data_IF_480401010870
#
_entry.id   IF_480401010870
#
_cell.length_a   1.000
_cell.length_b   1.000
_cell.length_c   1.000
_cell.angle_alpha   90.00
_cell.angle_beta   90.00
_cell.angle_gamma   90.00
#
_symmetry.space_group_name_H-M   'P 1'
#
loop_
_entity.id
_entity.type
_entity.pdbx_description
1 polymer ?
#
# COMPACT_ATOMS: atom_id res chain seq x y z
N UNK A 1 115.73 -112.38 64.65
CA UNK A 1 115.00 -113.78 64.22
C UNK A 1 114.02 -113.89 63.58
N UNK A 2 113.65 -114.22 62.36
CA UNK A 2 112.45 -114.38 61.40
C UNK A 2 111.26 -115.36 62.39
N UNK A 3 110.07 -115.21 62.38
CA UNK A 3 108.51 -115.54 62.64
C UNK A 3 107.36 -115.02 62.57
N UNK A 4 106.50 -114.95 61.43
CA UNK A 4 105.67 -115.62 60.90
C UNK A 4 104.51 -115.50 61.27
N UNK A 5 103.60 -115.06 60.49
CA UNK A 5 102.37 -115.13 60.15
C UNK A 5 101.29 -114.39 60.91
N UNK A 6 100.27 -113.57 60.00
CA UNK A 6 98.98 -112.96 59.95
C UNK A 6 97.81 -113.66 59.81
N UNK A 7 96.85 -112.96 60.76
CA UNK A 7 95.41 -112.43 59.71
C UNK A 7 94.53 -111.23 59.54
N UNK A 8 94.44 -110.80 58.34
CA UNK A 8 93.25 -109.53 58.86
C UNK A 8 93.35 -108.34 57.94
N UNK A 9 94.00 -108.05 56.71
CA UNK A 9 93.41 -107.64 55.89
C UNK A 9 92.03 -107.06 55.56
N UNK A 10 91.10 -106.30 56.75
CA UNK A 10 89.80 -105.31 56.12
C UNK A 10 89.80 -104.32 56.71
N UNK A 11 90.19 -103.38 55.91
CA UNK A 11 89.35 -102.00 55.53
C UNK A 11 88.76 -101.84 54.05
N UNK A 12 87.61 -100.64 54.48
CA UNK A 12 86.97 -101.36 52.89
C UNK A 12 87.45 -100.47 51.84
N UNK A 13 87.51 -101.33 50.54
CA UNK A 13 87.48 -100.97 49.18
C UNK A 13 85.90 -100.16 49.29
N UNK A 14 86.02 -98.85 49.67
CA UNK A 14 85.28 -97.80 49.52
C UNK A 14 84.70 -97.77 47.99
N UNK A 15 84.44 -98.46 46.98
CA UNK A 15 83.33 -98.42 46.20
C UNK A 15 82.44 -96.98 46.12
N UNK A 16 83.34 -96.03 45.77
CA UNK A 16 82.65 -95.05 45.10
C UNK A 16 82.31 -95.23 43.86
N UNK A 17 80.78 -95.56 44.01
CA UNK A 17 80.05 -96.25 42.59
C UNK A 17 79.92 -94.98 41.74
N UNK A 18 81.04 -94.78 41.36
CA UNK A 18 81.52 -93.47 40.47
C UNK A 18 80.38 -93.51 39.36
N UNK A 19 79.56 -94.98 39.05
CA UNK A 19 78.48 -95.04 37.72
C UNK A 19 77.44 -94.75 38.59
N UNK A 20 77.00 -95.41 39.95
CA UNK A 20 75.87 -94.41 40.25
C UNK A 20 75.92 -92.73 40.28
N UNK A 21 77.05 -92.08 40.71
CA UNK A 21 77.29 -90.90 40.98
C UNK A 21 76.58 -90.44 39.43
N UNK A 22 77.51 -90.50 38.78
CA UNK A 22 77.48 -90.42 37.25
C UNK A 22 76.25 -90.69 36.57
N UNK A 23 75.68 -91.63 36.77
CA UNK A 23 73.76 -91.91 36.69
C UNK A 23 73.33 -90.90 36.74
N UNK A 24 73.30 -90.93 38.44
CA UNK A 24 72.61 -89.84 38.81
C UNK A 24 72.69 -88.49 38.79
N UNK A 25 74.08 -87.83 38.32
CA UNK A 25 74.72 -87.00 37.14
C UNK A 25 74.06 -86.94 36.11
N UNK A 26 73.85 -87.30 35.30
CA UNK A 26 73.06 -87.65 33.98
C UNK A 26 71.93 -88.03 34.19
N UNK A 27 71.15 -88.41 34.62
CA UNK A 27 69.45 -87.92 35.37
C UNK A 27 68.87 -86.72 35.41
N UNK A 28 70.14 -86.77 36.47
CA UNK A 28 70.06 -84.98 37.31
C UNK A 28 70.31 -84.06 35.79
N UNK A 29 71.02 -83.70 34.84
CA UNK A 29 71.58 -83.05 33.81
C UNK A 29 70.36 -83.03 32.56
N UNK A 30 69.78 -84.27 32.56
CA UNK A 30 68.79 -84.97 31.45
C UNK A 30 67.44 -83.91 32.44
N UNK A 31 66.36 -84.29 33.65
CA UNK A 31 65.92 -83.64 34.21
C UNK A 31 66.03 -81.98 33.68
N UNK A 32 67.42 -81.38 34.51
CA UNK A 32 67.62 -80.50 34.26
C UNK A 32 67.08 -79.62 33.08
N UNK A 33 68.10 -80.12 32.25
CA UNK A 33 67.89 -79.52 30.53
C UNK A 33 65.98 -79.78 30.17
N UNK A 34 65.69 -80.92 30.45
CA UNK A 34 64.64 -80.59 30.16
C UNK A 34 63.93 -79.77 30.73
N UNK A 35 63.74 -79.55 32.03
CA UNK A 35 63.36 -77.92 32.93
C UNK A 35 63.68 -76.82 32.43
N UNK A 36 64.75 -76.85 31.97
CA UNK A 36 65.35 -75.21 31.30
C UNK A 36 64.82 -75.07 30.24
N UNK A 37 64.35 -76.47 28.82
CA UNK A 37 63.63 -76.81 28.01
C UNK A 37 62.42 -76.23 28.18
N UNK A 38 61.73 -77.06 28.97
CA UNK A 38 60.00 -76.49 29.47
C UNK A 38 59.96 -75.00 29.70
N UNK A 39 60.78 -74.60 30.58
CA UNK A 39 61.08 -73.30 30.89
C UNK A 39 61.51 -72.42 29.92
N UNK A 40 62.40 -72.36 29.13
CA UNK A 40 62.31 -71.40 28.13
C UNK A 40 61.26 -71.89 27.00
N UNK A 41 60.67 -73.28 26.99
CA UNK A 41 59.27 -72.85 25.98
C UNK A 41 58.19 -72.04 26.79
N UNK A 42 57.95 -72.07 27.76
CA UNK A 42 56.76 -71.75 28.34
C UNK A 42 57.29 -69.98 28.44
N UNK A 43 58.61 -69.60 28.94
CA UNK A 43 58.47 -68.22 28.47
C UNK A 43 58.45 -67.53 27.52
N UNK A 44 59.04 -68.49 26.21
CA UNK A 44 58.86 -67.86 25.02
C UNK A 44 56.90 -67.78 24.48
N UNK A 45 56.76 -69.06 25.10
CA UNK A 45 54.97 -69.10 24.63
C UNK A 45 54.43 -67.78 25.41
N UNK A 46 54.64 -67.30 26.70
CA UNK A 46 54.34 -66.21 27.54
C UNK A 46 54.46 -64.86 26.59
N UNK A 47 55.91 -64.55 26.11
CA UNK A 47 56.92 -63.46 25.71
C UNK A 47 55.26 -63.10 24.16
N UNK A 48 55.13 -64.63 23.72
CA UNK A 48 54.47 -64.20 22.17
C UNK A 48 53.17 -63.95 22.33
N UNK A 49 52.23 -64.23 23.57
CA UNK A 49 51.45 -63.97 24.14
C UNK A 49 50.41 -62.73 24.46
N UNK A 50 52.02 -62.37 25.40
CA UNK A 50 51.92 -60.82 25.14
C UNK A 50 51.86 -59.79 24.20
N UNK A 51 53.02 -60.55 23.34
CA UNK A 51 53.20 -59.58 22.45
C UNK A 51 51.81 -59.43 21.38
N UNK A 52 51.05 -60.60 21.56
CA UNK A 52 49.89 -60.89 20.66
C UNK A 52 49.05 -59.83 20.93
N UNK A 53 48.94 -60.16 22.59
CA UNK A 53 47.54 -58.97 23.40
C UNK A 53 47.99 -57.73 23.24
N UNK A 54 49.29 -57.10 23.26
CA UNK A 54 49.73 -55.81 23.44
C UNK A 54 49.30 -55.16 21.56
N UNK A 55 49.72 -56.15 20.57
CA UNK A 55 49.01 -55.74 19.16
C UNK A 55 47.87 -55.60 18.66
N UNK A 56 47.05 -56.66 19.35
CA UNK A 56 45.48 -56.11 19.60
C UNK A 56 45.04 -54.84 20.13
N UNK A 57 45.55 -54.88 21.13
CA UNK A 57 44.80 -53.97 22.30
C UNK A 57 45.89 -52.37 21.39
N UNK A 58 46.56 -52.15 20.78
CA UNK A 58 47.20 -51.03 19.95
C UNK A 58 46.28 -50.92 18.86
N UNK A 59 45.48 -51.99 18.27
CA UNK A 59 44.98 -51.97 16.54
C UNK A 59 43.57 -51.55 17.63
N UNK A 60 43.31 -51.79 18.57
CA UNK A 60 41.92 -51.61 19.83
C UNK A 60 41.76 -49.76 19.65
N UNK A 61 42.92 -49.80 20.31
CA UNK A 61 43.21 -47.93 20.64
C UNK A 61 43.26 -47.72 19.47
N UNK A 62 43.96 -47.75 18.04
CA UNK A 62 44.27 -47.06 16.52
C UNK A 62 42.95 -46.92 16.28
N UNK A 63 41.62 -47.98 16.16
CA UNK A 63 40.31 -48.06 15.70
C UNK A 63 39.62 -46.82 16.60
N UNK A 64 39.75 -46.98 17.75
CA UNK A 64 38.29 -46.14 18.88
C UNK A 64 39.32 -44.66 18.15
N UNK A 65 40.59 -44.37 18.20
CA UNK A 65 40.84 -43.23 18.29
C UNK A 65 40.32 -42.71 16.88
N UNK A 66 40.53 -43.58 15.53
CA UNK A 66 39.89 -42.81 14.83
C UNK A 66 38.26 -42.90 14.71
N UNK A 67 37.38 -43.70 15.05
CA UNK A 67 36.30 -43.69 15.51
C UNK A 67 35.98 -42.13 16.46
N UNK A 68 36.81 -41.95 17.49
CA UNK A 68 36.83 -40.28 17.71
C UNK A 68 36.76 -39.16 16.87
N UNK A 69 37.94 -39.14 15.90
CA UNK A 69 38.06 -38.17 15.30
C UNK A 69 36.40 -38.45 14.21
N UNK A 70 36.75 -39.46 13.66
CA UNK A 70 34.73 -39.52 12.60
C UNK A 70 33.69 -38.88 13.54
N UNK A 71 33.84 -39.44 14.62
CA UNK A 71 32.21 -38.87 15.67
C UNK A 71 32.43 -37.11 15.41
N UNK A 72 33.55 -36.68 15.52
CA UNK A 72 33.68 -34.97 16.63
C UNK A 72 33.73 -34.79 15.30
N UNK A 73 34.35 -35.15 14.21
CA UNK A 73 34.18 -34.43 12.57
C UNK A 73 32.38 -34.37 12.76
N UNK A 74 31.69 -35.38 12.38
CA UNK A 74 30.44 -35.42 11.89
C UNK A 74 29.91 -34.58 13.41
N UNK A 75 30.05 -34.30 14.42
CA UNK A 75 29.09 -33.56 15.75
C UNK A 75 29.59 -32.51 15.18
N UNK A 76 30.64 -31.83 14.70
CA UNK A 76 31.28 -30.26 14.22
C UNK A 76 30.15 -29.65 12.71
N UNK A 77 29.82 -30.83 11.82
CA UNK A 77 29.27 -30.50 10.39
C UNK A 77 27.48 -30.72 10.85
N UNK A 78 27.39 -31.40 11.74
CA UNK A 78 25.56 -31.14 12.55
C UNK A 78 26.06 -29.60 13.37
N UNK A 79 26.82 -29.46 13.81
CA UNK A 79 26.39 -28.12 14.55
C UNK A 79 26.37 -27.04 13.45
N UNK A 80 27.59 -27.21 12.44
CA UNK A 80 27.20 -26.37 11.21
C UNK A 80 25.62 -26.40 10.84
N UNK A 81 25.35 -27.16 10.21
CA UNK A 81 24.17 -27.81 9.33
C UNK A 81 22.74 -27.18 10.33
N UNK A 82 22.90 -27.02 11.64
CA UNK A 82 22.06 -26.48 12.74
C UNK A 82 21.84 -25.12 13.05
N UNK A 83 22.91 -24.52 12.73
CA UNK A 83 23.52 -23.24 12.85
C UNK A 83 23.04 -22.32 11.63
N UNK A 84 23.27 -23.04 10.44
CA UNK A 84 22.74 -22.89 8.97
C UNK A 84 21.21 -22.88 8.75
N UNK A 85 20.63 -23.77 9.18
CA UNK A 85 19.00 -24.23 9.12
C UNK A 85 18.48 -22.88 10.35
N UNK A 86 18.77 -22.72 10.89
CA UNK A 86 18.49 -21.94 12.23
C UNK A 86 18.48 -20.21 11.63
N UNK A 87 19.63 -19.98 10.73
CA UNK A 87 19.83 -18.56 10.26
C UNK A 87 18.47 -18.29 9.48
N UNK A 88 18.25 -20.16 8.34
CA UNK A 88 17.68 -19.69 7.32
C UNK A 88 16.14 -19.76 7.50
N UNK A 89 15.38 -20.55 8.46
CA UNK A 89 14.41 -19.85 9.66
C UNK A 89 14.07 -18.60 10.22
N UNK A 90 15.28 -17.75 10.84
CA UNK A 90 15.04 -16.77 11.08
C UNK A 90 15.03 -15.93 9.88
N UNK A 91 15.43 -15.75 8.73
CA UNK A 91 15.49 -14.72 7.63
C UNK A 91 14.09 -15.66 7.10
N UNK A 92 13.15 -16.73 6.88
CA UNK A 92 11.93 -16.80 6.45
C UNK A 92 10.81 -16.46 7.15
N UNK A 93 11.18 -16.26 9.05
CA UNK A 93 10.49 -15.53 10.16
C UNK A 93 10.41 -13.83 9.29
N UNK A 94 11.48 -13.07 9.14
CA UNK A 94 11.64 -12.12 8.84
C UNK A 94 10.77 -11.94 7.30
N UNK A 95 10.76 -12.41 6.66
CA UNK A 95 10.33 -12.14 4.98
C UNK A 95 8.36 -12.54 5.15
N UNK A 96 8.28 -13.53 5.97
CA UNK A 96 6.84 -13.42 6.10
C UNK A 96 6.21 -12.54 6.98
N UNK A 97 6.64 -12.07 8.21
CA UNK A 97 6.36 -10.96 8.94
C UNK A 97 6.44 -9.82 7.98
N UNK A 98 7.43 -9.44 7.17
CA UNK A 98 7.71 -8.36 6.19
C UNK A 98 6.25 -8.15 5.06
N UNK A 99 6.23 -9.65 5.01
CA UNK A 99 5.28 -9.68 3.71
C UNK A 99 3.51 -9.19 4.27
N UNK A 100 3.56 -9.94 5.66
CA UNK A 100 2.27 -9.83 6.86
C UNK A 100 1.95 -8.45 6.89
N UNK A 101 2.76 -7.46 7.12
CA UNK A 101 2.85 -6.03 7.44
C UNK A 101 2.39 -5.44 5.85
N UNK A 102 2.86 -5.68 5.02
CA UNK A 102 2.76 -5.56 3.20
C UNK A 102 1.51 -5.43 3.15
N UNK A 103 1.01 -6.96 3.31
CA UNK A 103 -0.49 -7.11 3.10
C UNK A 103 -1.22 -6.24 4.03
N UNK A 104 -1.46 -6.18 5.51
CA UNK A 104 -2.18 -5.19 6.52
C UNK A 104 -1.94 -3.87 5.73
N UNK A 105 -1.35 -3.19 5.54
CA UNK A 105 -0.59 -1.97 5.03
C UNK A 105 -1.61 -2.01 3.92
N UNK A 106 -1.72 -2.80 2.54
CA UNK A 106 -2.40 -2.51 1.54
C UNK A 106 -3.41 -2.82 1.72
N UNK A 107 -4.24 -3.77 2.41
CA UNK A 107 -5.68 -3.89 3.02
C UNK A 107 -6.52 -2.59 3.40
N UNK A 108 -5.54 -1.74 4.54
CA UNK A 108 -5.84 -0.86 5.33
C UNK A 108 -6.32 0.75 3.54
N UNK A 109 -5.02 0.42 3.24
CA UNK A 109 -5.29 1.57 1.83
C UNK A 109 -6.19 1.21 1.13
N UNK A 110 -6.73 -0.12 0.56
CA UNK A 110 -7.82 -0.45 0.02
C UNK A 110 -9.01 0.22 0.22
N UNK A 111 -9.07 0.21 1.69
CA UNK A 111 -10.57 -0.17 2.95
C UNK A 111 -10.49 1.33 2.92
N UNK A 112 -9.59 2.72 2.67
CA UNK A 112 -9.54 4.46 2.73
C UNK A 112 -10.22 4.23 1.25
N UNK A 113 -9.77 3.63 0.28
CA UNK A 113 -10.36 4.46 -1.03
C UNK A 113 -11.27 4.04 -1.18
N UNK A 114 -12.27 3.01 -0.70
CA UNK A 114 -13.45 2.27 -0.78
C UNK A 114 -14.51 3.34 -0.27
N UNK A 115 -13.52 3.70 1.09
CA UNK A 115 -14.82 4.99 1.93
C UNK A 115 -14.84 6.09 0.96
N UNK A 116 -13.31 6.60 0.46
CA UNK A 116 -13.59 7.71 -0.06
C UNK A 116 -14.25 8.02 -1.24
N UNK A 117 -14.70 6.49 -2.48
CA UNK A 117 -14.86 6.43 -3.66
C UNK A 117 -16.16 6.69 -3.54
N UNK A 118 -17.15 5.67 -2.25
CA UNK A 118 -18.38 6.07 -1.72
C UNK A 118 -18.94 7.46 -1.14
N UNK A 119 -17.92 8.01 -0.59
CA UNK A 119 -18.11 9.80 -0.07
C UNK A 119 -18.22 10.26 -1.76
N UNK A 120 -17.28 10.95 -2.47
CA UNK A 120 -17.40 11.16 -3.83
C UNK A 120 -18.56 11.25 -4.46
N UNK A 121 -18.86 9.56 -4.39
CA UNK A 121 -20.03 9.35 -5.23
C UNK A 121 -21.40 9.96 -4.40
N UNK A 122 -21.15 10.25 -3.22
CA UNK A 122 -22.52 10.39 -3.08
C UNK A 122 -22.35 12.14 -3.08
N UNK A 123 -21.35 12.81 -3.28
CA UNK A 123 -21.13 14.40 -3.08
C UNK A 123 -21.92 14.73 -4.69
N UNK A 124 -21.62 13.83 -5.55
CA UNK A 124 -21.74 13.66 -6.93
C UNK A 124 -23.34 13.44 -6.98
N UNK A 125 -24.18 12.91 -6.52
CA UNK A 125 -25.37 12.19 -6.52
C UNK A 125 -26.01 13.32 -6.10
N UNK A 126 -26.21 14.40 -4.50
CA UNK A 126 -26.31 15.19 -4.18
C UNK A 126 -26.30 16.24 -5.33
N UNK A 127 -25.31 16.90 -5.58
CA UNK A 127 -24.83 18.05 -7.08
C UNK A 127 -25.81 17.80 -8.20
N UNK A 128 -25.84 16.33 -8.71
CA UNK A 128 -26.55 16.27 -9.95
C UNK A 128 -27.82 16.29 -9.39
N UNK A 129 -28.70 16.00 -8.48
CA UNK A 129 -29.86 16.18 -8.11
C UNK A 129 -30.22 17.79 -7.44
N UNK A 130 -29.59 18.52 -7.25
CA UNK A 130 -29.11 19.70 -7.35
C UNK A 130 -29.75 20.32 -8.64
N UNK A 131 -28.80 19.80 -9.83
CA UNK A 131 -28.72 20.11 -10.57
C UNK A 131 -30.44 20.33 -11.15
N UNK A 132 -30.84 18.49 -11.19
CA UNK A 132 -32.10 18.31 -11.71
C UNK A 132 -33.12 19.43 -11.51
N UNK A 133 -33.56 19.41 -9.86
CA UNK A 133 -34.47 20.51 -9.38
C UNK A 133 -34.33 21.50 -9.76
N UNK A 134 -33.02 22.69 -9.79
CA UNK A 134 -32.75 23.55 -10.39
C UNK A 134 -33.35 23.88 -12.04
N UNK A 135 -33.12 23.17 -12.86
CA UNK A 135 -33.56 22.55 -13.97
C UNK A 135 -34.94 22.34 -14.36
N UNK A 136 -35.70 21.85 -13.29
CA UNK A 136 -37.03 21.49 -13.72
C UNK A 136 -37.45 22.85 -12.74
N UNK A 137 -37.21 23.81 -12.02
CA UNK A 137 -37.45 24.76 -11.54
C UNK A 137 -37.69 26.00 -12.80
N UNK A 138 -36.48 25.81 -13.48
CA UNK A 138 -36.06 26.59 -14.25
C UNK A 138 -36.81 26.64 -15.77
N UNK A 139 -36.78 25.49 -15.84
CA UNK A 139 -38.09 24.93 -17.10
C UNK A 139 -39.37 25.34 -16.98
N UNK A 140 -39.92 25.02 -15.99
CA UNK A 140 -41.55 25.37 -15.53
C UNK A 140 -41.50 26.97 -15.32
N UNK A 141 -40.61 27.69 -14.74
CA UNK A 141 -40.76 28.91 -14.75
C UNK A 141 -40.69 29.97 -16.36
N UNK A 142 -39.62 29.02 -17.07
CA UNK A 142 -39.75 29.41 -18.60
C UNK A 142 -40.77 29.37 -19.82
N UNK A 143 -41.42 28.37 -18.93
CA UNK A 143 -42.60 27.77 -19.88
C UNK A 143 -43.74 28.81 -19.30
N UNK A 144 -43.67 29.29 -18.23
CA UNK A 144 -44.82 30.21 -17.79
C UNK A 144 -44.67 31.61 -18.52
N UNK A 145 -43.18 32.58 -18.28
CA UNK A 145 -42.60 33.69 -18.77
C UNK A 145 -43.25 33.90 -19.81
N UNK A 146 -43.27 33.09 -21.01
CA UNK A 146 -43.47 33.46 -22.47
C UNK A 146 -44.95 33.83 -22.67
N UNK A 147 -45.89 32.79 -21.95
CA UNK A 147 -47.19 33.61 -22.18
C UNK A 147 -47.61 34.91 -21.61
N UNK A 148 -46.74 35.03 -20.01
CA UNK A 148 -47.30 35.48 -19.60
C UNK A 148 -46.90 37.28 -19.55
N UNK A 149 -45.75 37.36 -20.50
CA UNK A 149 -44.98 38.18 -20.82
C UNK A 149 -46.06 38.66 -21.89
N UNK A 150 -46.31 37.81 -23.14
CA UNK A 150 -47.31 38.08 -24.34
C UNK A 150 -47.64 38.61 -23.27
N UNK A 151 -49.00 37.91 -22.45
CA UNK A 151 -50.04 38.41 -22.14
C UNK A 151 -49.93 39.89 -21.80
N UNK A 152 -49.42 40.19 -20.95
CA UNK A 152 -48.61 41.71 -20.69
C UNK A 152 -48.15 42.67 -21.81
N UNK A 153 -47.71 42.25 -22.16
CA UNK A 153 -47.11 42.91 -24.07
C UNK A 153 -48.77 43.55 -24.29
N UNK A 154 -49.11 42.73 -24.81
CA UNK A 154 -50.58 42.81 -25.46
C UNK A 154 -51.58 43.49 -24.49
N UNK A 155 -51.63 43.46 -23.15
CA UNK A 155 -52.54 43.81 -22.45
C UNK A 155 -52.21 45.41 -22.24
N UNK A 156 -51.05 45.83 -21.92
CA UNK A 156 -50.43 46.86 -21.62
C UNK A 156 -50.10 48.00 -22.83
N UNK A 157 -50.14 46.82 -24.06
CA UNK A 157 -49.38 47.65 -25.40
C UNK A 157 -48.22 47.82 -25.29
N UNK A 158 -47.54 47.21 -24.32
CA UNK A 158 -45.71 47.95 -24.08
C UNK A 158 -44.82 47.11 -23.96
N UNK A 159 -43.59 47.14 -24.37
CA UNK A 159 -42.87 46.21 -25.15
C UNK A 159 -41.68 46.63 -23.73
N UNK A 160 -40.71 45.44 -23.52
CA UNK A 160 -39.58 46.37 -22.93
C UNK A 160 -38.31 45.36 -23.50
N UNK A 161 -37.13 46.27 -24.53
CA UNK A 161 -36.12 45.29 -24.67
C UNK A 161 -34.89 45.84 -24.73
N UNK A 162 -34.22 44.77 -24.61
CA UNK A 162 -32.69 45.49 -24.25
C UNK A 162 -31.75 45.95 -25.52
N UNK A 163 -31.33 47.04 -25.51
CA UNK A 163 -31.12 48.01 -26.51
C UNK A 163 -29.46 47.54 -26.82
N UNK A 164 -28.59 46.30 -26.76
CA UNK A 164 -27.71 46.27 -26.93
C UNK A 164 -26.17 46.48 -26.22
N UNK A 165 -26.61 47.54 -25.22
CA UNK A 165 -26.14 48.29 -24.16
C UNK A 165 -26.15 47.65 -22.95
N UNK A 166 -26.18 47.28 -21.62
CA UNK A 166 -25.99 46.76 -20.52
C UNK A 166 -26.57 48.40 -19.65
N UNK A 167 -26.44 49.56 -19.79
CA UNK A 167 -26.47 50.60 -19.30
C UNK A 167 -28.00 51.14 -19.76
N UNK A 168 -28.61 50.63 -20.83
CA UNK A 168 -29.48 51.18 -21.70
C UNK A 168 -30.68 50.08 -21.81
N UNK A 169 -32.05 50.24 -21.69
CA UNK A 169 -33.35 49.89 -21.94
C UNK A 169 -34.36 50.51 -23.04
N UNK A 170 -35.04 49.96 -23.70
CA UNK A 170 -35.47 50.46 -25.02
C UNK A 170 -37.32 50.04 -24.85
N UNK A 171 -37.77 51.14 -24.31
CA UNK A 171 -39.63 51.17 -24.15
C UNK A 171 -40.27 51.31 -25.95
N UNK A 172 -41.02 50.15 -25.31
CA UNK A 172 -41.69 50.10 -27.47
C UNK A 172 -42.92 50.50 -26.61
N UNK A 173 -43.62 51.24 -27.29
CA UNK A 173 -45.73 51.22 -27.26
C UNK A 173 -46.14 51.29 -28.43
N UNK A 174 -47.06 49.77 -28.45
CA UNK A 174 -48.39 49.56 -29.30
C UNK A 174 -49.45 50.53 -28.98
N UNK A 175 -49.69 51.10 -30.32
CA UNK A 175 -50.63 51.87 -30.36
C UNK A 175 -51.94 50.98 -31.29
N UNK A 176 -53.21 51.21 -30.85
CA UNK A 176 -54.46 50.65 -32.12
C UNK A 176 -54.63 51.52 -33.02
N UNK A 177 -54.72 50.32 -34.26
CA UNK A 177 -54.76 51.50 -35.38
C UNK A 177 -55.71 52.65 -35.97
N UNK A 178 -55.21 53.44 -36.62
CA UNK A 178 -56.36 54.32 -36.71
C UNK A 178 -57.93 54.13 -37.38
N UNK A 179 -58.58 54.65 -36.87
CA UNK A 179 -60.31 54.37 -37.65
C UNK A 179 -60.48 55.01 -38.82
N UNK A 180 -60.27 53.95 -39.80
CA UNK A 180 -60.69 54.52 -41.34
C UNK A 180 -58.79 54.32 -42.31
N UNK A 181 -57.84 53.62 -42.08
CA UNK A 181 -56.98 53.37 -42.80
C UNK A 181 -56.88 51.94 -43.33
N UNK A 182 -56.30 52.00 -44.63
CA UNK A 182 -56.28 50.89 -45.27
C UNK A 182 -55.91 49.83 -44.96
N UNK A 183 -56.10 49.12 -46.11
CA UNK A 183 -55.46 47.63 -45.48
C UNK A 183 -53.92 47.41 -44.93
N UNK A 184 -53.03 48.41 -45.56
CA UNK A 184 -51.65 48.56 -44.74
C UNK A 184 -51.40 49.27 -43.38
N UNK A 185 -52.14 48.97 -42.54
CA UNK A 185 -52.45 50.05 -41.08
C UNK A 185 -51.79 48.99 -40.16
N UNK A 186 -50.17 49.70 -40.67
CA UNK A 186 -48.98 48.86 -40.09
C UNK A 186 -49.16 49.53 -38.08
N UNK A 187 -48.52 48.49 -37.54
CA UNK A 187 -48.56 48.78 -36.07
C UNK A 187 -48.30 49.70 -35.76
N UNK A 188 -48.91 50.96 -34.81
CA UNK A 188 -48.08 52.42 -34.72
C UNK A 188 -47.73 52.27 -33.74
N UNK A 189 -46.06 51.89 -33.79
CA UNK A 189 -45.12 52.36 -32.83
C UNK A 189 -44.41 53.59 -32.36
N UNK A 190 -44.57 53.55 -30.94
CA UNK A 190 -43.50 54.48 -30.20
C UNK A 190 -42.07 54.34 -29.77
N UNK A 191 -41.17 54.18 -29.36
CA UNK A 191 -40.13 53.83 -28.89
C UNK A 191 -38.99 54.92 -27.84
N UNK A 192 -38.96 54.59 -26.67
CA UNK A 192 -37.87 55.71 -26.36
C UNK A 192 -36.63 54.39 -25.20
N UNK A 193 -35.38 55.41 -25.77
CA UNK A 193 -34.23 54.65 -24.62
C UNK A 193 -33.69 55.02 -23.84
N UNK A 194 -34.26 54.19 -22.60
CA UNK A 194 -33.77 54.85 -21.02
C UNK A 194 -32.46 54.36 -20.51
N UNK A 195 -31.45 55.60 -20.86
CA UNK A 195 -30.68 54.95 -19.71
C UNK A 195 -30.50 54.67 -18.34
N UNK A 196 -30.19 53.58 -17.65
CA UNK A 196 -29.92 52.99 -16.96
C UNK A 196 -28.66 53.54 -15.91
N UNK A 197 -28.60 54.33 -14.49
CA UNK A 197 -27.81 54.16 -13.88
C UNK A 197 -27.14 53.19 -13.13
N UNK A 198 -25.68 53.13 -13.78
CA UNK A 198 -25.18 51.85 -13.05
C UNK A 198 -25.16 51.44 -11.43
N UNK A 199 -25.80 53.04 -10.63
CA UNK A 199 -25.84 52.50 -9.33
C UNK A 199 -27.31 53.03 -8.79
N UNK A 200 -28.17 52.91 -7.71
CA UNK A 200 -29.33 53.13 -7.55
C UNK A 200 -29.41 54.70 -7.49
N UNK A 201 -28.79 55.85 -6.87
CA UNK A 201 -28.22 57.22 -6.78
C UNK A 201 -27.68 58.01 -8.19
N UNK A 202 -27.47 57.31 -9.18
CA UNK A 202 -27.35 58.23 -10.27
C UNK A 202 -28.44 58.71 -11.13
N UNK A 203 -28.48 59.50 -12.27
CA UNK A 203 -29.25 60.03 -13.03
C UNK A 203 -29.89 59.21 -13.75
N UNK A 204 -31.16 58.93 -14.07
CA UNK A 204 -31.93 58.32 -15.31
C UNK A 204 -31.85 59.45 -16.17
N UNK A 205 -32.17 59.45 -17.79
CA UNK A 205 -31.72 60.02 -18.95
C UNK A 205 -32.57 59.41 -20.18
N UNK A 206 -33.50 59.83 -21.17
CA UNK A 206 -33.84 59.62 -21.79
C UNK A 206 -32.90 60.26 -23.54
N UNK A 207 -32.43 58.96 -23.53
CA UNK A 207 -31.39 59.41 -24.96
C UNK A 207 -31.68 58.87 -26.72
N UNK A 208 -33.26 58.45 -26.81
CA UNK A 208 -33.74 58.30 -27.94
C UNK A 208 -34.76 58.69 -27.88
N UNK A 209 -35.80 58.89 -28.61
CA UNK A 209 -37.10 58.61 -28.53
C UNK A 209 -37.58 58.65 -30.25
N UNK A 210 -38.70 58.01 -30.41
CA UNK A 210 -39.20 57.98 -32.29
C UNK A 210 -40.38 57.76 -31.72
N UNK A 211 -41.31 58.67 -32.12
CA UNK A 211 -41.33 59.72 -33.06
C UNK A 211 -40.69 61.11 -32.14
N UNK A 212 -40.04 61.98 -32.46
CA UNK A 212 -39.70 63.12 -31.73
C UNK A 212 -40.69 63.76 -30.74
N UNK A 213 -40.44 63.59 -29.88
CA UNK A 213 -41.31 64.57 -28.76
C UNK A 213 -40.46 65.74 -28.44
N UNK A 214 -41.61 66.80 -27.73
CA UNK A 214 -41.23 68.27 -26.93
C UNK A 214 -39.99 67.61 -25.73
N UNK A 215 -38.73 68.75 -26.08
CA UNK A 215 -38.11 67.99 -25.27
C UNK A 215 -38.00 68.53 -23.70
N UNK A 216 -38.97 69.90 -23.96
CA UNK A 216 -39.25 70.25 -22.19
C UNK A 216 -40.11 69.83 -21.54
N UNK A 217 -41.03 68.65 -22.43
CA UNK A 217 -41.92 67.98 -21.79
C UNK A 217 -41.68 66.76 -21.16
N UNK A 218 -40.68 65.83 -22.23
CA UNK A 218 -39.76 64.56 -21.84
C UNK A 218 -38.95 65.00 -20.48
N UNK A 219 -38.29 66.17 -20.10
CA UNK A 219 -37.18 66.70 -19.17
C UNK A 219 -38.45 66.59 -18.27
N UNK A 220 -39.58 66.74 -18.25
CA UNK A 220 -40.36 67.14 -16.68
C UNK A 220 -40.54 65.56 -16.11
N UNK A 221 -41.05 64.55 -16.74
CA UNK A 221 -41.46 63.55 -17.26
C UNK A 221 -39.92 63.04 -16.06
N UNK A 222 -39.08 63.49 -16.92
CA UNK A 222 -37.69 61.98 -16.72
C UNK A 222 -36.89 63.07 -15.02
N UNK A 223 -37.56 64.35 -14.82
CA UNK A 223 -36.69 65.09 -13.82
C UNK A 223 -38.24 64.27 -12.35
N UNK A 224 -39.11 64.09 -12.77
CA UNK A 224 -39.77 63.27 -11.91
C UNK A 224 -39.48 61.63 -11.18
N UNK A 225 -39.03 61.27 -12.40
CA UNK A 225 -38.38 59.70 -12.34
C UNK A 225 -37.34 60.07 -11.40
N UNK A 226 -36.30 60.48 -11.57
CA UNK A 226 -35.16 60.92 -10.92
C UNK A 226 -35.55 61.50 -9.53
N UNK A 227 -36.49 61.91 -9.14
CA UNK A 227 -37.04 62.34 -7.57
C UNK A 227 -37.69 61.10 -7.18
N UNK A 228 -38.68 60.31 -7.90
CA UNK A 228 -39.27 59.27 -7.23
C UNK A 228 -39.26 58.35 -7.19
N UNK A 229 -38.36 58.11 -8.51
CA UNK A 229 -37.74 56.55 -8.67
C UNK A 229 -39.07 55.57 -9.28
N UNK A 230 -40.11 55.92 -9.37
CA UNK A 230 -41.05 55.31 -9.86
C UNK A 230 -41.34 55.48 -11.28
N UNK A 231 -40.96 54.25 -11.53
CA UNK A 231 -40.56 53.77 -13.23
C UNK A 231 -42.25 53.74 -14.19
N UNK A 232 -43.24 53.60 -13.19
CA UNK A 232 -44.27 53.19 -13.64
C UNK A 232 -45.04 54.63 -14.08
N UNK A 233 -44.37 55.79 -13.50
CA UNK A 233 -44.89 56.96 -13.61
C UNK A 233 -44.08 57.86 -15.19
N UNK A 234 -43.19 57.65 -15.42
CA UNK A 234 -42.27 57.12 -16.25
C UNK A 234 -43.22 56.95 -17.33
N UNK A 235 -43.39 55.88 -17.34
CA UNK A 235 -44.18 55.29 -18.52
C UNK A 235 -45.27 55.76 -18.71
N UNK A 236 -46.26 56.13 -18.13
CA UNK A 236 -47.56 56.57 -18.64
C UNK A 236 -47.82 58.12 -18.77
N UNK A 237 -45.88 58.97 -17.90
CA UNK A 237 -45.97 60.39 -18.51
C UNK A 237 -45.67 60.19 -20.15
N UNK A 238 -44.63 59.02 -20.64
CA UNK A 238 -44.03 59.16 -21.51
C UNK A 238 -44.84 58.84 -22.95
N UNK A 239 -45.66 57.61 -22.35
CA UNK A 239 -47.28 57.23 -23.33
C UNK A 239 -47.78 58.70 -23.71
N UNK A 240 -48.26 59.16 -22.31
CA UNK A 240 -48.86 60.13 -22.64
C UNK A 240 -48.72 61.51 -23.38
N UNK A 241 -47.52 61.54 -23.80
CA UNK A 241 -46.81 62.25 -24.57
C UNK A 241 -46.59 61.84 -25.99
N UNK A 242 -46.58 60.34 -26.19
CA UNK A 242 -46.62 59.91 -27.41
C UNK A 242 -47.89 60.05 -28.19
N UNK A 243 -48.81 59.42 -27.44
CA UNK A 243 -50.29 59.73 -27.66
C UNK A 243 -50.49 61.13 -27.98
N UNK A 244 -50.13 62.28 -27.52
CA UNK A 244 -50.58 63.26 -27.99
C UNK A 244 -49.91 64.49 -29.46
N UNK A 245 -48.53 63.25 -29.39
CA UNK A 245 -47.84 63.63 -30.97
C UNK A 245 -48.36 62.97 -31.84
N UNK A 246 -49.08 62.05 -31.58
CA UNK A 246 -49.49 60.47 -32.97
C UNK A 246 -50.96 60.66 -32.84
N UNK A 247 -51.61 61.34 -32.63
CA UNK A 247 -53.03 61.71 -32.63
C UNK A 247 -52.95 62.33 -33.91
#
# INVERSE_FOLDING_TARGET
MSYSDNPLTQLPAVDFNFDDLRKRMADFTLKFDAFIEQGRKRVLQERNEFRARLGELNEEQRSKSTQIATLQSSLSNHSNVLAREQAEKNEMHAQISQLESHQATQAATCDRLRSAIAQTQRQIDIKLQAQREYAEKMDGQSRLNGPELNFWETYLGCRIEGSGDESRVRIVFMFPPLKGGGPNNDEREATFELQVPATGSGRYEVVYMKPKLDAVKVEKVVDRLNSTREIGTLLKGMRGLFVDEMK
#
